data_IF_816228633122
#
_entry.id   IF_816228633122
#
_cell.length_a   1.000
_cell.length_b   1.000
_cell.length_c   1.000
_cell.angle_alpha   90.00
_cell.angle_beta   90.00
_cell.angle_gamma   90.00
#
_symmetry.space_group_name_H-M   'P 1'
#
loop_
_entity.id
_entity.type
_entity.pdbx_description
1 polymer ?
#
# COMPACT_ATOMS: atom_id res chain seq x y z
N UNK A 1 -18.07 -1.17 18.43
CA UNK A 1 -18.82 -3.33 18.86
C UNK A 1 -17.59 -4.05 18.30
N UNK A 2 -17.43 -4.15 19.35
CA UNK A 2 -15.91 -6.02 18.92
C UNK A 2 -16.69 -7.07 18.56
N UNK A 3 -16.11 -7.77 17.65
CA UNK A 3 -16.60 -8.54 16.73
C UNK A 3 -15.93 -10.07 16.84
N UNK A 4 -15.86 -11.00 17.83
CA UNK A 4 -14.70 -12.80 17.82
C UNK A 4 -15.14 -12.95 16.36
N UNK A 5 -13.88 -13.06 15.24
CA UNK A 5 -13.68 -13.88 14.54
C UNK A 5 -13.12 -15.20 14.91
N UNK A 6 -13.37 -16.32 14.23
CA UNK A 6 -13.05 -17.48 14.34
C UNK A 6 -12.98 -18.57 13.32
N UNK A 7 -11.61 -19.14 13.09
CA UNK A 7 -10.87 -19.49 12.27
C UNK A 7 -9.85 -20.87 12.14
N UNK A 8 -9.81 -22.28 11.63
CA UNK A 8 -9.02 -23.01 12.02
C UNK A 8 -7.66 -22.90 10.91
N UNK A 9 -6.70 -23.21 12.03
CA UNK A 9 -5.45 -22.48 11.98
C UNK A 9 -4.48 -23.99 11.94
N UNK A 10 -3.66 -24.18 10.94
CA UNK A 10 -2.59 -25.20 11.41
C UNK A 10 -1.81 -25.52 13.00
N UNK A 11 -1.54 -26.46 13.49
CA UNK A 11 -0.88 -26.34 14.92
C UNK A 11 0.75 -25.61 14.50
N UNK A 12 1.38 -25.48 13.55
CA UNK A 12 2.24 -24.64 13.54
C UNK A 12 2.79 -23.81 13.36
N UNK A 13 1.37 -22.78 12.51
CA UNK A 13 1.28 -21.40 12.49
C UNK A 13 0.93 -21.10 13.93
N UNK A 14 0.09 -21.92 14.97
CA UNK A 14 -0.03 -21.22 16.34
C UNK A 14 0.99 -21.31 16.96
N UNK A 15 1.78 -22.15 16.80
CA UNK A 15 3.23 -22.52 17.79
C UNK A 15 4.23 -21.22 17.65
N UNK A 16 3.95 -20.91 15.97
CA UNK A 16 4.87 -20.12 15.33
C UNK A 16 4.20 -18.58 15.88
N UNK A 17 3.19 -18.18 16.01
CA UNK A 17 2.54 -16.90 16.60
C UNK A 17 2.75 -16.69 18.02
N UNK A 18 2.65 -18.03 18.78
CA UNK A 18 3.04 -17.99 20.05
C UNK A 18 4.69 -17.40 21.00
N UNK A 19 5.20 -17.84 19.79
CA UNK A 19 6.70 -17.56 19.83
C UNK A 19 7.06 -16.31 19.45
N UNK A 20 6.44 -15.39 18.50
CA UNK A 20 5.98 -13.91 18.35
C UNK A 20 5.08 -13.12 19.73
N UNK A 21 4.83 -13.94 20.42
CA UNK A 21 3.47 -13.09 21.04
C UNK A 21 4.43 -13.47 22.20
N UNK A 22 5.03 -14.28 22.39
CA UNK A 22 5.98 -14.45 23.87
C UNK A 22 7.45 -13.21 23.55
N UNK A 23 8.09 -13.04 22.47
CA UNK A 23 9.17 -12.23 22.10
C UNK A 23 9.02 -10.76 22.52
N UNK A 24 7.52 -10.57 21.70
CA UNK A 24 6.95 -9.11 21.98
C UNK A 24 6.34 -8.94 23.11
N UNK A 25 6.36 -9.86 23.99
CA UNK A 25 5.54 -9.67 25.22
C UNK A 25 3.99 -9.28 25.39
N UNK A 26 3.30 -9.57 24.21
CA UNK A 26 1.96 -9.53 23.71
C UNK A 26 1.17 -10.56 23.85
N UNK A 27 -0.26 -10.77 24.18
CA UNK A 27 -1.04 -11.79 24.08
C UNK A 27 -0.98 -12.01 22.37
N UNK A 28 -1.38 -13.22 22.07
CA UNK A 28 -1.83 -14.60 21.01
C UNK A 28 -2.78 -13.47 20.33
N UNK A 29 -3.77 -12.96 20.91
CA UNK A 29 -4.96 -12.31 20.40
C UNK A 29 -4.61 -10.80 20.30
N UNK A 30 -3.81 -9.87 20.52
CA UNK A 30 -2.99 -8.89 20.67
C UNK A 30 -2.02 -8.93 19.28
N UNK A 31 -1.66 -10.16 18.84
CA UNK A 31 -0.68 -10.32 18.22
C UNK A 31 -1.22 -10.75 17.08
N UNK A 32 -1.83 -11.46 16.75
CA UNK A 32 -3.40 -11.63 15.57
C UNK A 32 -4.11 -10.49 15.23
N UNK A 33 -4.60 -9.93 16.41
CA UNK A 33 -5.26 -8.52 15.55
C UNK A 33 -4.27 -7.60 14.95
N UNK A 34 -3.13 -7.41 15.54
CA UNK A 34 -1.97 -6.41 15.19
C UNK A 34 -1.38 -7.08 13.30
N UNK A 35 -1.75 -8.28 13.08
CA UNK A 35 -1.36 -8.89 11.76
C UNK A 35 -2.42 -8.46 10.66
N UNK A 36 -3.40 -8.82 11.52
CA UNK A 36 -4.49 -8.81 10.65
C UNK A 36 -4.67 -7.37 10.07
N UNK A 37 -4.57 -6.31 10.78
CA UNK A 37 -4.75 -4.46 10.66
C UNK A 37 -3.65 -3.92 9.99
N UNK A 38 -2.30 -4.84 10.25
CA UNK A 38 -1.59 -4.45 9.54
C UNK A 38 -1.41 -4.93 7.98
N UNK A 39 -2.21 -6.38 7.34
CA UNK A 39 -2.57 -6.66 6.37
C UNK A 39 -3.72 -6.10 5.77
N UNK A 40 -4.88 -5.91 6.84
CA UNK A 40 -5.70 -4.51 5.74
C UNK A 40 -5.13 -3.43 5.36
N UNK A 41 -4.44 -2.93 5.82
CA UNK A 41 -4.22 -1.65 5.03
C UNK A 41 -2.94 -1.87 4.35
N UNK A 42 -2.41 -3.14 3.77
CA UNK A 42 -1.13 -3.09 3.18
C UNK A 42 -2.07 -3.57 1.56
N UNK A 43 -2.95 -4.22 1.87
CA UNK A 43 -3.98 -4.78 0.96
C UNK A 43 -4.74 -3.34 0.15
N UNK A 44 -5.39 -2.83 0.84
CA UNK A 44 -6.02 -1.10 0.33
C UNK A 44 -5.09 -0.63 -0.25
N UNK A 45 -3.64 -0.69 -0.21
CA UNK A 45 -2.57 0.75 -0.45
C UNK A 45 -2.41 -0.41 -1.86
N UNK A 46 -1.80 -1.74 -1.84
CA UNK A 46 -2.22 -2.24 -3.30
C UNK A 46 -3.07 -1.69 -4.16
N UNK A 47 -4.83 -2.06 -3.94
CA UNK A 47 -5.42 -1.82 -4.42
C UNK A 47 -5.82 -0.19 -5.47
N UNK A 48 -5.38 0.75 -4.64
CA UNK A 48 -5.28 1.99 -5.03
C UNK A 48 -4.23 1.93 -5.91
N UNK A 49 -3.22 1.84 -5.47
CA UNK A 49 -1.78 1.43 -6.60
C UNK A 49 -1.76 0.77 -7.67
N UNK A 50 -2.64 -0.10 -7.48
CA UNK A 50 -3.17 -0.62 -9.25
C UNK A 50 -3.82 0.56 -9.80
N UNK A 51 -4.58 1.40 -9.21
CA UNK A 51 -5.38 2.28 -10.27
C UNK A 51 -4.32 3.48 -10.41
N UNK A 52 -3.38 3.81 -9.37
CA UNK A 52 -2.14 4.71 -10.63
C UNK A 52 -1.00 3.86 -11.01
N UNK A 53 -0.94 2.88 -11.10
CA UNK A 53 -0.34 2.01 -12.21
C UNK A 53 -1.30 2.31 -13.77
N UNK A 54 -2.61 2.30 -13.78
CA UNK A 54 -3.42 2.52 -14.68
C UNK A 54 -3.65 3.64 -15.18
N UNK A 55 -3.03 4.57 -14.33
CA UNK A 55 -3.16 6.22 -14.78
C UNK A 55 -4.76 6.72 -14.58
N UNK A 56 -5.70 5.83 -13.92
CA UNK A 56 -6.68 6.23 -13.49
C UNK A 56 -6.75 7.39 -12.30
N UNK A 57 -5.98 7.53 -11.03
CA UNK A 57 -5.62 8.24 -10.33
C UNK A 57 -4.09 8.85 -9.99
N UNK A 58 -3.94 9.69 -9.31
CA UNK A 58 -2.54 10.44 -8.81
C UNK A 58 -2.31 9.43 -7.22
N UNK A 59 -1.15 9.69 -7.16
CA UNK A 59 -0.46 9.22 -6.12
C UNK A 59 -1.35 10.28 -4.54
N UNK A 60 -1.47 10.87 -4.93
CA UNK A 60 -2.28 11.89 -3.82
C UNK A 60 -3.22 11.59 -3.92
N UNK A 61 -4.14 11.50 -4.55
CA UNK A 61 -5.39 10.75 -4.88
C UNK A 61 -5.21 9.15 -4.20
N UNK A 62 -4.53 8.24 -4.30
CA UNK A 62 -4.40 7.12 -4.03
C UNK A 62 -3.95 7.30 -2.36
N UNK A 63 -3.10 7.98 -2.34
CA UNK A 63 -3.25 8.30 -0.34
C UNK A 63 -4.37 8.87 0.23
N UNK A 64 -5.01 9.56 -0.49
CA UNK A 64 -6.41 10.03 0.42
C UNK A 64 -7.32 9.36 0.16
N UNK A 65 -7.56 8.28 -0.62
CA UNK A 65 -8.69 7.29 -0.60
C UNK A 65 -8.09 6.06 0.46
N UNK A 66 -6.85 5.84 0.37
CA UNK A 66 -6.53 5.15 1.68
C UNK A 66 -6.07 5.19 3.56
N UNK A 67 -6.46 6.66 3.02
CA UNK A 67 -6.08 8.05 4.28
C UNK A 67 -4.64 7.37 4.94
N UNK A 68 -3.59 6.91 4.38
CA UNK A 68 -2.38 7.67 4.45
C UNK A 68 -1.61 8.84 3.59
N UNK A 69 0.14 9.16 4.58
CA UNK A 69 0.49 10.52 3.56
C UNK A 69 0.88 9.61 2.59
N UNK A 70 1.04 10.86 1.70
CA UNK A 70 1.87 11.32 0.04
C UNK A 70 2.59 9.96 -0.07
N UNK A 71 3.49 10.45 1.43
CA UNK A 71 5.36 9.76 1.39
C UNK A 71 5.12 7.98 2.20
N UNK A 72 4.47 7.49 2.37
CA UNK A 72 4.01 6.32 2.83
C UNK A 72 3.54 5.41 1.10
N UNK A 73 2.99 6.42 0.17
CA UNK A 73 2.56 5.53 -0.66
C UNK A 73 3.58 5.91 -1.57
N UNK A 74 4.53 6.93 -1.47
CA UNK A 74 5.75 6.94 -2.31
C UNK A 74 6.32 5.78 -1.84
N UNK A 75 6.95 5.15 -0.85
CA UNK A 75 7.48 4.48 -0.34
C UNK A 75 7.09 2.81 -0.87
N UNK A 76 5.78 2.56 -0.90
CA UNK A 76 5.22 1.66 -1.27
C UNK A 76 5.17 0.94 -2.87
N UNK A 77 4.92 2.21 -3.54
CA UNK A 77 4.95 2.18 -5.36
C UNK A 77 6.42 2.28 -5.44
N UNK A 78 7.78 2.81 -4.62
CA UNK A 78 9.08 2.48 -5.11
C UNK A 78 9.75 0.81 -4.74
N UNK A 79 9.17 0.32 -3.96
CA UNK A 79 9.57 -1.03 -3.33
C UNK A 79 8.79 -2.09 -4.23
N UNK A 80 7.73 -1.82 -4.16
CA UNK A 80 6.96 -2.88 -5.39
C UNK A 80 7.40 -2.49 -6.82
N UNK A 81 8.49 -1.73 -7.30
CA UNK A 81 8.45 -0.98 -8.31
C UNK A 81 7.32 -0.53 -9.23
N UNK A 82 6.67 -0.08 -8.86
CA UNK A 82 5.39 0.45 -9.91
C UNK A 82 5.34 1.64 -9.88
N UNK A 83 5.01 1.89 -11.46
CA UNK A 83 5.30 2.77 -12.25
C UNK A 83 3.71 3.44 -12.59
N UNK A 84 3.45 4.58 -13.15
CA UNK A 84 2.35 5.20 -13.81
C UNK A 84 2.45 4.62 -15.22
N UNK A 85 1.92 4.56 -16.32
CA UNK A 85 1.88 3.69 -17.48
C UNK A 85 2.69 5.28 -18.58
N UNK A 86 3.67 4.32 -19.04
CA UNK A 86 4.46 5.04 -19.85
C UNK A 86 3.66 5.93 -20.72
N UNK A 87 4.41 7.33 -21.16
CA UNK A 87 4.42 8.11 -21.87
C UNK A 87 4.76 8.02 -23.61
N UNK A 88 3.85 7.99 -24.51
CA UNK A 88 4.48 8.05 -25.56
C UNK A 88 5.05 9.18 -26.16
N UNK A 89 6.32 8.87 -27.15
CA UNK A 89 7.49 9.97 -27.50
C UNK A 89 6.71 11.32 -27.93
N UNK A 90 5.51 11.04 -28.61
CA UNK A 90 4.67 12.48 -29.09
C UNK A 90 4.04 13.08 -28.05
N UNK A 91 3.39 12.58 -26.94
CA UNK A 91 2.99 13.23 -25.80
C UNK A 91 4.61 13.72 -24.94
N UNK A 92 5.45 13.10 -24.51
CA UNK A 92 6.71 14.11 -24.37
C UNK A 92 6.94 15.22 -25.05
N UNK A 93 7.22 15.04 -26.15
CA UNK A 93 7.78 16.15 -27.14
C UNK A 93 6.54 16.88 -27.57
N UNK A 94 5.48 17.17 -27.26
CA UNK A 94 4.07 18.05 -26.97
C UNK A 94 4.26 18.64 -25.58
N UNK A 95 4.47 18.25 -24.74
CA UNK A 95 4.77 18.90 -22.95
C UNK A 95 5.98 19.35 -23.37
N UNK A 96 7.41 19.12 -23.55
CA UNK A 96 8.64 19.95 -23.99
C UNK A 96 8.12 20.74 -25.08
N UNK A 97 7.54 21.24 -26.00
CA UNK A 97 7.29 22.36 -26.44
C UNK A 97 6.37 23.10 -25.99
N UNK A 98 5.29 22.80 -25.16
CA UNK A 98 4.00 23.83 -24.78
C UNK A 98 5.09 24.42 -23.34
N UNK A 99 6.34 23.88 -22.53
CA UNK A 99 7.13 24.31 -20.95
C UNK A 99 8.27 25.73 -22.11
N UNK A 100 8.53 25.67 -22.80
CA UNK A 100 8.84 26.69 -23.70
C UNK A 100 8.41 27.73 -23.28
N UNK A 101 6.93 28.05 -23.45
CA UNK A 101 6.07 29.41 -23.57
C UNK A 101 6.73 30.07 -21.77
N UNK A 102 7.52 29.15 -21.17
CA UNK A 102 7.74 29.73 -19.77
C UNK A 102 9.09 30.51 -18.91
N UNK A 103 10.51 29.70 -20.45
CA UNK A 103 11.03 29.69 -20.53
C UNK A 103 11.80 31.03 -21.26
N UNK A 104 11.19 32.25 -21.15
CA UNK A 104 11.58 33.31 -21.86
C UNK A 104 12.27 34.25 -21.33
#
# INVERSE_FOLDING_TARGET
MNKTISTRIDNEVVEELEKIAKRENIDRSALVRKFILQKLKEYEIKEMTSLYQKGIVSLQEAASQVNVSLYEIMEYVQRENIHPPDQSKEEIIAEINQSKKYFK
#
